data_IF_328515403783
#
_entry.id   IF_328515403783
#
_cell.length_a   1.000
_cell.length_b   1.000
_cell.length_c   1.000
_cell.angle_alpha   90.00
_cell.angle_beta   90.00
_cell.angle_gamma   90.00
#
_symmetry.space_group_name_H-M   'P 1'
#
loop_
_entity.id
_entity.type
_entity.pdbx_description
1 polymer ?
#
# COMPACT_ATOMS: atom_id res chain seq x y z
N UNK A 1 67.28 14.11 45.27
CA UNK A 1 66.76 14.86 43.89
C UNK A 1 65.53 14.22 43.06
N UNK A 2 64.66 14.22 42.73
CA UNK A 2 63.09 14.09 42.20
C UNK A 2 63.21 12.25 42.64
N UNK A 3 61.61 12.46 42.74
CA UNK A 3 60.73 12.99 42.20
C UNK A 3 59.56 12.65 43.01
N UNK A 4 58.12 13.58 43.22
CA UNK A 4 57.10 13.73 43.80
C UNK A 4 56.24 13.39 42.85
N UNK A 5 54.89 12.19 42.21
CA UNK A 5 54.10 12.28 41.56
C UNK A 5 52.60 11.65 42.21
N UNK A 6 51.84 12.96 42.87
CA UNK A 6 50.45 12.77 43.29
C UNK A 6 49.91 12.01 42.04
N UNK A 7 49.25 11.52 41.67
CA UNK A 7 47.70 11.69 41.03
C UNK A 7 46.91 10.81 42.14
N UNK A 8 45.98 11.43 42.75
CA UNK A 8 44.73 11.48 43.28
C UNK A 8 44.16 11.90 42.06
N UNK A 9 42.84 11.55 41.36
CA UNK A 9 41.63 12.10 41.55
C UNK A 9 40.56 10.91 40.96
N UNK A 10 39.66 9.93 41.59
CA UNK A 10 38.42 9.42 40.61
C UNK A 10 37.76 10.02 40.04
N UNK A 11 37.16 9.80 39.46
CA UNK A 11 36.42 10.19 38.14
C UNK A 11 34.98 9.66 38.45
N UNK A 12 33.71 10.96 38.93
CA UNK A 12 32.47 9.92 39.48
C UNK A 12 31.57 9.90 37.65
N UNK A 13 30.89 8.77 38.04
CA UNK A 13 30.26 8.13 36.84
C UNK A 13 29.23 9.10 36.08
N UNK A 14 28.84 9.12 34.95
CA UNK A 14 28.21 10.08 34.47
C UNK A 14 26.74 9.81 34.54
N UNK A 15 25.99 11.19 35.37
CA UNK A 15 24.87 10.81 35.49
C UNK A 15 23.92 10.71 34.10
N UNK A 16 22.86 9.82 34.01
CA UNK A 16 22.00 9.80 33.24
C UNK A 16 21.26 11.39 32.87
N UNK A 17 21.50 11.79 32.19
CA UNK A 17 21.01 12.79 31.47
C UNK A 17 19.31 12.29 31.36
N UNK A 18 18.88 12.72 32.09
CA UNK A 18 17.02 13.21 31.72
C UNK A 18 17.05 13.42 29.98
N UNK A 19 16.66 12.60 29.31
CA UNK A 19 16.25 13.14 27.61
C UNK A 19 15.04 13.99 28.18
N UNK A 20 15.05 15.44 27.93
CA UNK A 20 14.00 16.05 27.64
C UNK A 20 12.91 15.53 26.81
N UNK A 21 11.78 15.62 27.38
CA UNK A 21 10.61 14.65 26.69
C UNK A 21 10.42 15.33 25.52
N UNK A 22 10.26 15.04 24.01
CA UNK A 22 9.64 15.82 23.03
C UNK A 22 8.46 16.60 23.26
N UNK A 23 8.51 17.70 23.18
CA UNK A 23 7.27 18.98 22.66
C UNK A 23 5.96 18.15 22.83
N UNK A 24 5.14 18.53 23.89
CA UNK A 24 3.96 18.17 24.36
C UNK A 24 3.09 19.08 23.74
N UNK A 25 2.25 18.66 22.07
CA UNK A 25 1.64 19.02 21.45
C UNK A 25 0.62 19.19 22.24
N UNK A 26 -0.20 20.48 22.73
CA UNK A 26 -1.48 20.42 22.87
C UNK A 26 -2.24 19.23 23.00
N UNK A 27 -2.64 18.65 23.43
CA UNK A 27 -3.73 17.25 23.69
C UNK A 27 -4.86 18.01 23.15
N UNK A 28 -5.21 18.35 21.49
CA UNK A 28 -6.23 18.40 20.66
C UNK A 28 -7.60 17.71 21.62
N UNK A 29 -8.58 18.66 22.34
CA UNK A 29 -10.01 17.92 22.14
C UNK A 29 -11.02 17.46 21.12
N UNK A 30 -10.55 16.10 20.88
CA UNK A 30 -11.44 15.15 20.15
C UNK A 30 -12.91 15.52 19.52
N UNK A 31 -13.08 15.55 18.36
CA UNK A 31 -14.14 16.26 18.19
C UNK A 31 -15.18 14.89 17.91
N UNK A 32 -17.00 14.79 18.82
CA UNK A 32 -17.21 13.84 18.30
C UNK A 32 -17.25 12.53 18.90
N UNK A 33 -17.01 12.59 20.13
CA UNK A 33 -16.78 11.77 21.25
C UNK A 33 -18.02 11.37 21.91
N UNK A 34 -19.06 10.58 22.27
CA UNK A 34 -20.01 10.46 23.26
C UNK A 34 -20.28 8.96 23.43
N UNK A 35 -21.20 8.71 24.65
CA UNK A 35 -21.58 7.75 25.13
C UNK A 35 -22.62 6.98 24.57
N UNK A 36 -23.16 7.28 23.07
CA UNK A 36 -24.09 6.83 22.38
C UNK A 36 -23.30 5.79 21.35
N UNK A 37 -22.11 6.04 21.20
CA UNK A 37 -21.00 5.25 20.14
C UNK A 37 -21.07 4.01 21.28
N UNK A 38 -20.88 2.89 20.28
CA UNK A 38 -20.26 1.44 20.27
C UNK A 38 -18.56 1.47 21.08
N UNK A 39 -18.28 1.10 21.90
CA UNK A 39 -16.71 0.90 22.57
C UNK A 39 -15.82 1.03 21.42
N UNK A 40 -15.82 -0.03 20.83
CA UNK A 40 -15.05 -0.07 19.26
C UNK A 40 -14.55 1.51 18.38
N UNK A 41 -16.19 1.89 18.28
CA UNK A 41 -16.38 2.84 17.26
C UNK A 41 -15.52 4.22 17.99
N UNK A 42 -15.70 4.20 19.40
CA UNK A 42 -15.41 4.97 19.96
C UNK A 42 -13.50 4.78 20.15
N UNK A 43 -13.18 4.08 20.29
CA UNK A 43 -11.61 3.70 20.20
C UNK A 43 -11.22 4.09 18.82
N UNK A 44 -11.53 3.57 17.78
CA UNK A 44 -11.39 3.84 16.58
C UNK A 44 -11.47 5.81 16.42
N UNK A 45 -12.12 6.41 16.84
CA UNK A 45 -11.94 7.58 16.74
C UNK A 45 -10.97 8.49 17.11
N UNK A 46 -10.97 7.88 18.48
CA UNK A 46 -9.66 8.29 19.36
C UNK A 46 -8.28 8.18 18.63
N UNK A 47 -8.26 6.70 18.36
CA UNK A 47 -6.79 6.17 17.11
C UNK A 47 -6.44 6.98 16.41
N UNK A 48 -7.94 7.70 15.24
CA UNK A 48 -8.04 8.58 14.30
C UNK A 48 -7.27 10.07 14.34
N UNK A 49 -7.92 10.23 15.82
CA UNK A 49 -7.40 11.61 16.26
C UNK A 49 -6.11 11.81 16.34
N UNK A 50 -5.21 10.44 16.66
CA UNK A 50 -3.88 11.05 17.45
C UNK A 50 -3.10 10.10 15.85
N UNK A 51 -2.97 10.47 14.81
CA UNK A 51 -1.92 10.16 13.68
C UNK A 51 -0.50 9.59 13.63
N UNK A 52 -0.16 10.82 14.61
CA UNK A 52 1.15 10.42 15.41
C UNK A 52 1.26 9.44 16.68
N UNK A 53 0.46 9.37 17.17
CA UNK A 53 0.41 8.05 17.73
C UNK A 53 0.78 6.86 17.52
N UNK A 54 1.37 5.68 18.55
CA UNK A 54 1.72 4.35 18.03
C UNK A 54 0.12 3.54 18.04
N UNK A 55 -0.64 2.77 17.18
CA UNK A 55 -1.79 2.21 17.38
C UNK A 55 -2.30 1.36 18.25
N UNK A 56 -3.61 1.60 18.88
CA UNK A 56 -3.79 0.75 20.21
C UNK A 56 -3.34 -0.45 20.42
N UNK A 57 -2.65 -0.93 21.71
CA UNK A 57 -2.42 -2.47 21.39
C UNK A 57 -1.13 -3.04 21.23
N UNK A 58 -0.57 -1.92 20.36
CA UNK A 58 0.56 -2.49 19.59
C UNK A 58 2.37 -2.47 20.92
N UNK A 59 3.08 -2.83 20.84
CA UNK A 59 4.13 -2.90 21.86
C UNK A 59 4.43 -1.45 21.91
N UNK A 60 4.78 -1.29 22.98
CA UNK A 60 5.42 -0.15 23.21
C UNK A 60 4.18 1.02 23.04
N UNK A 61 2.54 0.97 23.00
CA UNK A 61 1.82 1.97 22.52
C UNK A 61 2.01 3.22 23.45
N UNK A 62 2.20 2.97 24.79
CA UNK A 62 1.82 3.90 25.87
C UNK A 62 0.71 4.59 25.84
N UNK A 63 -0.89 3.86 25.93
CA UNK A 63 -2.06 4.09 25.58
C UNK A 63 -2.75 4.54 26.83
N UNK A 64 -1.80 4.01 27.96
CA UNK A 64 -2.52 4.46 29.60
C UNK A 64 -1.74 5.08 29.96
N UNK A 65 -0.99 6.25 29.31
CA UNK A 65 -0.58 7.33 29.55
C UNK A 65 -1.80 8.54 28.86
N UNK A 66 -2.31 7.69 27.67
CA UNK A 66 -3.59 8.61 27.18
C UNK A 66 -4.76 8.12 26.94
N UNK A 67 -5.29 6.83 27.89
CA UNK A 67 -6.49 6.58 27.68
C UNK A 67 -6.36 6.03 29.33
N UNK A 68 -7.54 6.30 29.79
CA UNK A 68 -7.81 5.79 31.03
C UNK A 68 -9.32 4.73 31.17
N UNK A 69 -9.78 3.79 30.79
CA UNK A 69 -10.72 2.92 30.70
C UNK A 69 -11.00 1.98 31.97
N UNK A 70 -12.14 2.50 32.60
CA UNK A 70 -12.81 2.24 33.98
C UNK A 70 -14.20 1.26 33.62
N UNK A 71 -14.41 0.10 34.84
CA UNK A 71 -15.60 -0.20 34.67
C UNK A 71 -16.20 0.10 36.11
N UNK A 72 -17.81 0.63 35.98
CA UNK A 72 -18.36 1.16 36.90
C UNK A 72 -18.85 -0.07 37.86
N UNK A 73 -18.85 -0.35 39.24
CA UNK A 73 -19.93 -1.19 39.67
C UNK A 73 -21.04 -1.18 40.35
N UNK A 74 -21.55 -1.99 38.83
CA UNK A 74 -22.92 -1.57 39.49
C UNK A 74 -23.77 -3.03 38.91
N UNK A 75 -24.81 -3.24 39.62
CA UNK A 75 -25.54 -3.95 39.45
C UNK A 75 -26.59 -4.21 38.19
N UNK A 76 -27.04 -3.35 37.65
CA UNK A 76 -28.06 -2.74 36.74
C UNK A 76 -27.82 -3.26 35.55
N UNK A 77 -28.33 -3.93 34.42
CA UNK A 77 -28.44 -4.24 33.36
C UNK A 77 -27.82 -2.68 32.41
N UNK A 78 -27.13 -3.07 31.93
CA UNK A 78 -26.15 -2.02 30.74
C UNK A 78 -27.71 -1.86 29.43
N UNK A 79 -28.18 -0.92 29.61
CA UNK A 79 -28.77 -0.22 28.43
C UNK A 79 -27.62 0.10 27.16
N UNK A 80 -26.16 0.64 27.67
CA UNK A 80 -25.42 0.78 26.46
C UNK A 80 -24.01 0.37 27.02
N UNK A 81 -23.11 -0.05 26.07
CA UNK A 81 -21.94 -0.48 26.45
C UNK A 81 -21.11 0.95 27.16
N UNK A 82 -20.71 2.00 26.55
CA UNK A 82 -20.48 2.59 27.01
C UNK A 82 -21.65 3.81 27.97
N UNK A 83 -20.82 4.38 29.26
CA UNK A 83 -21.71 5.20 30.23
C UNK A 83 -21.40 6.28 29.94
N UNK A 84 -20.10 6.38 29.76
CA UNK A 84 -19.75 7.90 29.91
C UNK A 84 -18.43 7.95 28.96
N UNK A 85 -17.96 9.24 28.94
CA UNK A 85 -16.62 9.49 28.23
C UNK A 85 -16.06 11.17 28.52
N UNK A 86 -15.24 11.57 29.50
CA UNK A 86 -14.51 12.65 30.09
C UNK A 86 -13.79 12.82 29.45
N UNK A 87 -13.09 13.77 28.76
CA UNK A 87 -11.77 14.25 27.84
C UNK A 87 -11.35 15.39 29.03
N UNK A 88 -9.93 15.02 29.22
CA UNK A 88 -9.12 15.34 30.40
C UNK A 88 -7.59 15.74 30.13
N UNK A 89 -7.41 16.38 28.83
CA UNK A 89 -6.55 16.30 28.39
C UNK A 89 -4.90 16.36 29.54
N UNK A 90 -4.02 15.18 28.64
CA UNK A 90 -3.80 14.91 27.70
C UNK A 90 -4.85 12.88 28.14
N UNK A 91 -5.75 12.78 29.00
CA UNK A 91 -6.17 12.15 28.92
C UNK A 91 -8.03 11.71 29.05
N UNK A 92 -8.08 10.84 28.15
CA UNK A 92 -9.62 10.21 27.69
C UNK A 92 -9.65 9.01 28.83
N UNK A 93 -11.26 9.89 29.84
CA UNK A 93 -11.47 8.77 30.58
C UNK A 93 -12.98 8.00 30.26
N UNK A 94 -12.70 6.90 29.64
CA UNK A 94 -14.01 5.74 29.49
C UNK A 94 -14.34 5.07 30.47
N UNK A 95 -15.81 5.22 30.29
CA UNK A 95 -16.73 4.52 31.53
C UNK A 95 -17.40 3.19 31.05
N UNK A 96 -16.81 2.13 30.78
CA UNK A 96 -17.57 1.28 29.98
C UNK A 96 -17.98 0.09 30.72
N UNK A 97 -19.33 -0.86 30.05
CA UNK A 97 -19.69 -1.58 31.08
C UNK A 97 -19.24 -3.11 30.58
N UNK A 98 -18.90 -2.91 28.94
CA UNK A 98 -18.56 -4.40 28.23
C UNK A 98 -16.88 -4.89 28.54
N UNK A 99 -16.60 -4.06 28.86
CA UNK A 99 -15.09 -5.09 29.58
C UNK A 99 -14.89 -4.96 30.86
N UNK A 100 -14.53 -5.93 31.81
CA UNK A 100 -13.90 -5.31 32.93
C UNK A 100 -14.61 -6.85 33.94
N UNK A 101 -14.35 -6.70 35.43
CA UNK A 101 -14.92 -7.78 36.41
C UNK A 101 -15.78 -7.58 37.12
N UNK A 102 -16.60 -6.40 37.43
CA UNK A 102 -18.04 -6.03 38.32
C UNK A 102 -18.93 -6.19 36.90
N UNK A 103 -19.86 -7.03 37.01
CA UNK A 103 -21.41 -7.32 36.49
C UNK A 103 -22.24 -7.82 37.05
N UNK A 104 -23.34 -7.95 36.82
CA UNK A 104 -24.16 -9.13 37.19
C UNK A 104 -23.94 -10.20 36.60
N UNK A 105 -23.35 -10.37 35.50
CA UNK A 105 -22.77 -11.89 34.91
C UNK A 105 -21.10 -11.56 34.37
N UNK A 106 -20.24 -11.12 35.46
CA UNK A 106 -18.74 -10.28 35.64
C UNK A 106 -18.41 -11.93 35.95
N UNK A 107 -17.06 -12.06 35.86
CA UNK A 107 -16.10 -13.01 35.85
C UNK A 107 -15.87 -13.08 37.23
N UNK A 108 -16.22 -11.89 38.41
CA UNK A 108 -16.01 -12.33 39.63
C UNK A 108 -17.20 -12.37 40.43
N UNK A 109 -17.37 -13.27 41.45
CA UNK A 109 -18.35 -13.56 42.46
C UNK A 109 -19.13 -12.48 42.80
N UNK A 110 -20.66 -12.31 42.40
CA UNK A 110 -21.73 -10.69 42.87
C UNK A 110 -21.16 -9.78 44.07
N UNK A 111 -20.60 -10.82 45.45
CA UNK A 111 -20.32 -10.13 46.70
C UNK A 111 -19.45 -8.98 46.38
N UNK A 112 -18.33 -9.23 45.33
CA UNK A 112 -17.28 -8.45 45.11
C UNK A 112 -17.48 -6.92 44.31
N UNK A 113 -18.42 -7.47 43.71
CA UNK A 113 -18.89 -6.37 42.79
C UNK A 113 -19.82 -5.32 43.80
N UNK A 114 -21.19 -5.91 44.74
CA UNK A 114 -21.45 -5.30 45.88
C UNK A 114 -20.09 -4.74 46.78
N UNK A 115 -19.89 -5.21 47.01
CA UNK A 115 -18.46 -4.48 48.00
C UNK A 115 -17.92 -2.84 46.87
N UNK A 116 -17.58 -3.31 45.79
CA UNK A 116 -17.05 -2.07 45.44
C UNK A 116 -17.77 -1.08 45.32
N UNK A 117 -19.45 -1.15 44.69
CA UNK A 117 -20.18 -0.69 45.08
C UNK A 117 -20.44 0.16 45.96
N UNK A 118 -21.08 -0.49 47.17
CA UNK A 118 -20.83 -0.30 48.90
C UNK A 118 -19.03 0.72 48.56
N UNK A 119 -18.15 0.88 48.41
CA UNK A 119 -16.81 1.38 48.40
C UNK A 119 -17.25 2.77 48.06
N UNK A 120 -17.86 2.71 46.92
CA UNK A 120 -18.00 3.76 45.71
C UNK A 120 -18.91 5.15 46.04
N UNK A 121 -20.36 4.43 46.66
CA UNK A 121 -21.25 4.79 47.20
C UNK A 121 -20.89 5.58 48.53
N UNK A 122 -21.41 4.84 49.43
CA UNK A 122 -20.72 4.85 51.11
C UNK A 122 -19.45 5.62 51.15
N UNK A 123 -18.64 5.32 51.21
CA UNK A 123 -17.21 5.83 51.75
C UNK A 123 -16.80 6.66 50.52
N UNK A 124 -17.07 7.04 49.39
CA UNK A 124 -16.70 7.60 48.22
C UNK A 124 -15.51 7.27 47.38
N UNK A 125 -14.95 6.11 47.83
CA UNK A 125 -13.42 5.37 47.74
C UNK A 125 -13.98 4.75 46.68
N UNK A 126 -13.13 4.87 45.42
CA UNK A 126 -12.91 4.22 43.60
C UNK A 126 -12.25 3.80 43.90
N UNK A 127 -10.55 3.23 44.68
CA UNK A 127 -9.47 2.84 44.86
C UNK A 127 -9.95 1.03 44.49
N UNK A 128 -10.74 0.57 44.93
CA UNK A 128 -10.75 -0.77 44.30
C UNK A 128 -11.26 -0.53 43.03
N UNK A 129 -12.33 -0.21 42.58
CA UNK A 129 -12.62 -0.32 41.32
C UNK A 129 -11.52 0.14 40.43
N UNK A 130 -10.77 1.23 40.30
CA UNK A 130 -9.46 1.76 40.04
C UNK A 130 -8.75 0.92 39.44
N UNK A 131 -7.99 -0.01 41.05
CA UNK A 131 -7.40 -0.96 41.04
C UNK A 131 -7.20 -2.59 39.66
N UNK A 132 -8.91 -2.81 40.16
CA UNK A 132 -9.55 -3.29 39.11
C UNK A 132 -9.37 -3.23 37.92
N UNK A 133 -9.43 -1.77 37.49
CA UNK A 133 -9.54 -0.83 35.76
C UNK A 133 -7.72 -1.36 35.34
N UNK A 134 -7.10 -1.06 36.27
CA UNK A 134 -5.39 -0.99 35.88
C UNK A 134 -5.22 -2.26 35.23
N UNK A 135 -6.00 -3.47 35.59
CA UNK A 135 -5.94 -4.80 35.06
C UNK A 135 -6.60 -4.71 33.91
N UNK A 136 -7.75 -4.69 33.43
CA UNK A 136 -8.93 -4.93 32.80
C UNK A 136 -8.38 -3.87 31.79
N UNK A 137 -8.24 -2.66 32.10
CA UNK A 137 -8.00 -1.45 30.96
C UNK A 137 -7.49 -2.04 29.70
N UNK A 138 -5.60 -2.78 29.85
CA UNK A 138 -5.27 -3.50 28.78
C UNK A 138 -5.51 -4.49 27.75
N UNK A 139 -6.80 -5.13 28.81
CA UNK A 139 -7.01 -6.11 27.77
C UNK A 139 -8.44 -5.48 27.24
N UNK A 140 -9.10 -4.58 27.49
CA UNK A 140 -9.92 -4.02 27.01
C UNK A 140 -9.59 -3.27 25.43
N UNK A 141 -8.32 -2.76 25.29
CA UNK A 141 -7.04 -2.40 24.18
C UNK A 141 -6.91 -3.12 23.51
N UNK A 142 -6.50 -4.51 24.28
CA UNK A 142 -6.17 -5.35 23.44
C UNK A 142 -7.12 -6.32 22.49
N UNK A 143 -8.46 -6.13 23.27
CA UNK A 143 -9.79 -7.18 22.35
C UNK A 143 -10.04 -5.78 21.10
N UNK A 144 -10.13 -4.31 21.36
CA UNK A 144 -10.32 -3.67 20.39
C UNK A 144 -9.12 -3.81 18.96
N UNK A 145 -7.42 -4.31 19.53
CA UNK A 145 -6.77 -4.41 18.92
C UNK A 145 -6.96 -5.78 17.70
N UNK A 146 -7.72 -6.62 18.73
CA UNK A 146 -8.19 -7.69 17.92
C UNK A 146 -8.96 -7.72 16.83
N UNK A 147 -10.08 -7.18 17.30
CA UNK A 147 -11.47 -6.52 16.34
C UNK A 147 -10.93 -5.70 15.13
N UNK A 148 -9.71 -4.76 15.47
CA UNK A 148 -9.46 -3.67 14.31
C UNK A 148 -8.22 -4.49 13.42
N UNK A 149 -7.72 -5.22 13.63
CA UNK A 149 -6.88 -6.39 12.80
C UNK A 149 -7.75 -7.39 12.06
N UNK A 150 -8.87 -7.45 12.03
CA UNK A 150 -9.50 -8.59 11.24
C UNK A 150 -10.26 -7.42 10.68
N UNK A 151 -10.26 -6.19 10.71
CA UNK A 151 -11.67 -5.33 9.89
C UNK A 151 -10.15 -4.50 9.07
N UNK A 152 -10.29 -5.09 7.87
CA UNK A 152 -9.52 -4.17 7.09
C UNK A 152 -9.87 -2.27 6.83
N UNK A 153 -11.50 -2.16 7.04
CA UNK A 153 -11.64 -0.85 7.09
C UNK A 153 -10.89 0.07 8.13
N UNK A 154 -10.85 -0.26 9.11
CA UNK A 154 -9.86 0.10 10.59
C UNK A 154 -9.20 0.66 9.81
N UNK A 155 -7.74 -0.24 9.30
CA UNK A 155 -6.46 -0.26 8.46
C UNK A 155 -5.98 1.23 8.30
N UNK A 156 -7.19 1.46 7.21
CA UNK A 156 -7.66 2.52 6.39
C UNK A 156 -7.32 3.69 6.89
N UNK A 157 -8.00 4.05 8.37
CA UNK A 157 -8.14 5.30 8.70
C UNK A 157 -7.08 5.78 9.63
N UNK A 158 -5.84 5.45 9.56
CA UNK A 158 -4.61 5.78 9.93
C UNK A 158 -3.82 6.01 8.90
N UNK A 159 -3.26 7.19 8.22
CA UNK A 159 -1.84 7.45 7.35
C UNK A 159 -0.41 6.94 7.38
N UNK A 160 -0.41 5.79 8.28
CA UNK A 160 0.43 5.09 8.07
C UNK A 160 0.49 4.02 6.67
N UNK A 161 1.43 4.72 6.22
CA UNK A 161 1.50 4.01 4.31
C UNK A 161 1.32 2.39 4.52
N UNK A 162 1.55 1.80 6.04
CA UNK A 162 1.15 0.22 6.69
C UNK A 162 0.26 -0.35 6.71
N UNK A 163 -0.69 0.13 6.05
CA UNK A 163 -1.89 -0.76 6.41
C UNK A 163 -1.64 -2.51 6.52
N UNK A 164 -1.61 -3.04 7.15
CA UNK A 164 -1.01 -4.70 7.44
C UNK A 164 -1.35 -5.79 6.57
N UNK A 165 -3.16 -5.19 5.76
CA UNK A 165 -3.64 -5.92 4.90
C UNK A 165 -3.39 -5.29 3.36
N UNK A 166 -2.77 -4.22 2.74
CA UNK A 166 -2.74 -3.88 1.74
C UNK A 166 -1.17 -4.40 1.90
N UNK A 167 -0.17 -4.05 2.34
CA UNK A 167 1.04 -4.30 2.99
C UNK A 167 0.99 -6.15 2.38
N UNK A 168 0.36 -6.95 2.77
CA UNK A 168 0.32 -8.70 2.54
C UNK A 168 -0.49 -8.68 0.86
N UNK A 169 -1.35 -7.82 0.67
CA UNK A 169 -1.79 -7.78 -0.69
C UNK A 169 -0.59 -7.14 -1.70
N UNK A 170 0.25 -6.92 -1.49
CA UNK A 170 1.50 -5.96 -2.17
C UNK A 170 1.84 -7.11 -2.14
N UNK A 171 2.61 -7.66 -1.36
CA UNK A 171 3.65 -8.95 -0.69
C UNK A 171 3.14 -10.13 -2.00
N UNK A 172 1.96 -10.21 -1.90
CA UNK A 172 1.00 -11.46 -3.20
C UNK A 172 1.33 -11.03 -4.22
N UNK A 173 1.70 -9.72 -4.98
CA UNK A 173 1.70 -9.50 -6.15
C UNK A 173 3.41 -8.85 -6.35
N UNK A 174 4.48 -9.10 -5.74
CA UNK A 174 5.48 -9.00 -5.62
C UNK A 174 6.13 -7.67 -5.47
N UNK A 175 5.58 -6.70 -4.71
CA UNK A 175 5.46 -5.36 -4.31
C UNK A 175 5.62 -5.36 -2.70
N UNK A 176 7.10 -5.32 -3.01
CA UNK A 176 7.63 -5.62 -1.40
C UNK A 176 8.71 -4.01 -1.48
N UNK A 177 8.44 -3.68 -0.10
CA UNK A 177 9.65 -2.39 0.53
C UNK A 177 11.11 -3.33 0.15
N UNK A 178 12.31 -2.81 -0.59
CA UNK A 178 13.29 -3.23 -1.05
C UNK A 178 13.64 -4.04 -2.27
N UNK A 179 12.89 -4.53 -2.99
CA UNK A 179 12.74 -5.16 -4.40
C UNK A 179 13.03 -3.96 -5.31
N UNK A 180 13.79 -3.44 -6.03
CA UNK A 180 14.17 -2.70 -7.34
C UNK A 180 13.35 -3.20 -8.66
N UNK A 181 12.02 -2.44 -8.58
CA UNK A 181 11.15 -2.53 -9.95
C UNK A 181 11.26 -1.69 -9.89
N UNK A 182 10.60 -1.59 -11.34
CA UNK A 182 10.20 -0.21 -11.64
C UNK A 182 9.44 0.68 -11.37
N UNK A 183 9.39 1.52 -11.11
CA UNK A 183 8.10 2.60 -10.32
C UNK A 183 6.84 2.33 -10.75
N UNK A 184 6.87 2.20 -11.94
CA UNK A 184 5.50 2.34 -12.89
C UNK A 184 5.19 0.85 -12.92
N UNK A 185 5.90 -0.20 -12.91
CA UNK A 185 5.40 -1.74 -12.96
C UNK A 185 4.89 -1.87 -11.39
N UNK A 186 5.35 -1.15 -10.58
CA UNK A 186 5.08 -1.21 -9.02
C UNK A 186 3.86 -0.40 -8.60
N UNK A 187 3.38 0.25 -9.39
CA UNK A 187 2.41 1.28 -9.14
C UNK A 187 1.04 0.74 -9.95
N UNK A 188 1.24 -0.38 -10.83
CA UNK A 188 0.58 -0.72 -11.62
C UNK A 188 0.20 -2.29 -10.62
N UNK A 189 0.83 -3.04 -10.35
CA UNK A 189 0.64 -4.07 -9.37
C UNK A 189 0.16 -3.90 -7.92
N UNK A 190 0.53 -2.52 -7.69
CA UNK A 190 -0.37 -2.14 -6.21
C UNK A 190 -1.84 -1.91 -6.45
N UNK A 191 -2.05 -1.27 -7.74
CA UNK A 191 -3.42 -0.67 -8.17
C UNK A 191 -4.61 -1.96 -8.76
N UNK A 192 -3.78 -2.26 -8.87
CA UNK A 192 -4.47 -3.74 -10.22
C UNK A 192 -4.23 -5.46 -9.22
N UNK A 193 -3.86 -5.35 -8.06
CA UNK A 193 -3.49 -6.75 -7.91
C UNK A 193 -4.05 -7.82 -8.00
N UNK A 194 -5.34 -8.21 -8.06
CA UNK A 194 -6.32 -8.89 -8.86
C UNK A 194 -5.77 -9.42 -10.15
N UNK A 195 -5.17 -8.67 -10.87
CA UNK A 195 -5.03 -9.07 -12.52
C UNK A 195 -3.26 -9.40 -12.45
N UNK A 196 -2.51 -9.20 -11.44
CA UNK A 196 -0.91 -9.88 -11.41
C UNK A 196 -1.17 -11.14 -10.60
N UNK A 197 -2.09 -11.52 -10.23
CA UNK A 197 -2.26 -13.12 -9.93
C UNK A 197 -1.84 -13.94 -10.77
N UNK A 198 -1.33 -14.89 -10.13
CA UNK A 198 -0.88 -15.89 -11.08
C UNK A 198 -2.20 -17.08 -11.70
N UNK A 199 -2.31 -17.11 -13.13
CA UNK A 199 -3.27 -17.84 -14.23
C UNK A 199 -4.43 -16.57 -14.07
N UNK A 200 -4.92 -15.41 -13.55
CA UNK A 200 -5.41 -14.26 -14.13
C UNK A 200 -4.52 -13.67 -15.31
N UNK A 201 -4.01 -13.50 -15.76
CA UNK A 201 -3.12 -12.53 -16.77
C UNK A 201 -3.81 -12.77 -17.89
N UNK A 202 -4.95 -11.68 -18.19
CA UNK A 202 -5.26 -11.97 -19.67
C UNK A 202 -4.87 -10.82 -20.55
N UNK A 203 -4.70 -10.54 -21.76
CA UNK A 203 -4.65 -9.52 -22.59
C UNK A 203 -5.39 -8.65 -22.71
N UNK A 204 -6.85 -9.14 -22.36
CA UNK A 204 -7.91 -8.26 -22.77
C UNK A 204 -7.75 -6.90 -20.89
N UNK A 205 -7.24 -7.99 -20.46
CA UNK A 205 -7.06 -7.03 -19.16
C UNK A 205 -6.07 -5.93 -18.60
N UNK A 206 -4.67 -6.58 -19.41
CA UNK A 206 -3.53 -5.77 -19.51
C UNK A 206 -4.15 -4.42 -20.71
N UNK A 207 -4.42 -5.16 -21.46
CA UNK A 207 -5.29 -3.30 -22.28
C UNK A 207 -6.16 -2.85 -22.22
N UNK A 208 -6.84 -2.65 -20.82
CA UNK A 208 -7.40 -2.09 -19.97
C UNK A 208 -6.91 -1.40 -19.08
N UNK A 209 -6.14 -2.02 -18.21
CA UNK A 209 -4.87 -1.03 -17.32
C UNK A 209 -4.04 -0.43 -17.88
N UNK A 210 -3.38 -0.73 -19.28
CA UNK A 210 -2.72 0.21 -20.06
C UNK A 210 -3.42 1.52 -20.51
N UNK A 211 -4.55 1.24 -21.23
CA UNK A 211 -5.60 2.15 -21.61
C UNK A 211 -5.69 3.19 -20.09
N UNK A 212 -6.27 2.70 -18.98
CA UNK A 212 -6.55 3.49 -17.60
C UNK A 212 -4.74 4.29 -17.50
N UNK A 213 -3.68 3.62 -17.46
CA UNK A 213 -2.93 4.19 -16.77
C UNK A 213 -2.16 5.38 -18.04
N UNK A 214 -2.55 4.92 -19.22
CA UNK A 214 -2.28 5.83 -20.00
C UNK A 214 -2.57 6.84 -20.43
N UNK A 215 -4.38 6.43 -20.07
CA UNK A 215 -5.12 7.54 -20.45
C UNK A 215 -5.03 7.93 -22.46
N UNK A 216 -4.82 6.90 -23.44
CA UNK A 216 -4.92 6.71 -24.58
C UNK A 216 -5.64 5.05 -24.88
N UNK A 217 -6.03 5.52 -26.26
CA UNK A 217 -6.55 3.85 -26.33
C UNK A 217 -5.35 2.82 -26.83
N UNK A 218 -5.53 1.83 -26.01
CA UNK A 218 -4.56 0.71 -26.56
C UNK A 218 -5.37 0.08 -27.41
N UNK A 219 -4.85 -1.25 -27.81
CA UNK A 219 -5.48 -2.57 -29.08
C UNK A 219 -4.27 -3.34 -29.03
N UNK A 220 -4.69 -4.42 -28.02
CA UNK A 220 -3.24 -5.73 -28.19
C UNK A 220 -4.45 -6.41 -28.87
N UNK A 221 -3.51 -6.83 -30.12
CA UNK A 221 -3.70 -8.14 -30.94
C UNK A 221 -3.25 -9.70 -30.78
N UNK A 222 -3.68 -10.38 -29.91
CA UNK A 222 -2.99 -11.63 -29.68
C UNK A 222 -2.90 -12.28 -30.43
N UNK A 223 -1.78 -13.20 -30.60
CA UNK A 223 -0.80 -14.15 -31.70
C UNK A 223 -0.37 -13.45 -33.16
N UNK A 224 0.18 -12.42 -32.77
CA UNK A 224 0.43 -11.75 -34.23
C UNK A 224 2.04 -12.55 -34.79
N UNK A 225 1.68 -12.69 -36.43
CA UNK A 225 2.14 -13.47 -36.47
C UNK A 225 3.59 -13.15 -37.51
N UNK A 226 5.18 -12.75 -37.25
CA UNK A 226 6.33 -12.76 -37.35
C UNK A 226 7.22 -13.95 -37.81
N UNK A 227 8.14 -13.15 -38.27
CA UNK A 227 9.48 -13.79 -38.72
C UNK A 227 10.41 -13.94 -37.37
N UNK A 228 10.60 -14.83 -37.24
CA UNK A 228 12.01 -15.05 -36.36
C UNK A 228 12.70 -15.76 -36.84
N UNK A 229 14.27 -14.97 -36.27
CA UNK A 229 15.52 -15.62 -37.15
C UNK A 229 15.72 -16.66 -36.31
N UNK A 230 15.92 -18.00 -36.96
CA UNK A 230 16.76 -19.48 -36.08
C UNK A 230 18.23 -18.97 -36.05
N UNK A 231 18.37 -18.79 -34.97
CA UNK A 231 19.40 -18.38 -34.43
C UNK A 231 20.96 -19.78 -34.46
N UNK A 232 20.19 -20.63 -34.53
CA UNK A 232 21.20 -21.84 -34.65
C UNK A 232 20.95 -22.15 -36.34
N UNK A 233 22.00 -21.39 -36.79
CA UNK A 233 22.21 -22.08 -38.18
C UNK A 233 23.35 -23.21 -37.80
N UNK A 234 22.30 -24.46 -38.04
CA UNK A 234 23.00 -25.96 -37.44
C UNK A 234 22.83 -26.24 -39.22
N UNK A 235 23.75 -25.63 -39.95
CA UNK A 235 24.29 -26.20 -41.38
C UNK A 235 23.87 -27.58 -41.85
N UNK A 236 23.28 -27.94 -42.47
CA UNK A 236 23.48 -29.04 -43.87
C UNK A 236 22.93 -30.26 -43.09
N UNK A 237 21.56 -30.52 -42.80
CA UNK A 237 21.36 -31.84 -42.65
C UNK A 237 21.41 -32.47 -43.87
N UNK A 238 21.65 -33.31 -44.60
CA UNK A 238 21.68 -33.87 -46.22
C UNK A 238 20.03 -34.65 -46.42
N UNK A 239 19.72 -34.90 -45.14
CA UNK A 239 17.97 -34.76 -45.55
C UNK A 239 17.22 -35.08 -43.81
N UNK A 240 16.94 -33.24 -44.03
CA UNK A 240 15.69 -33.31 -43.36
C UNK A 240 14.40 -34.28 -43.01
N UNK A 241 14.26 -34.78 -41.61
CA UNK A 241 12.98 -35.17 -41.54
C UNK A 241 11.75 -34.32 -41.04
N UNK A 242 10.95 -34.47 -41.98
CA UNK A 242 9.14 -34.23 -42.26
C UNK A 242 9.11 -33.94 -40.15
N UNK A 243 8.31 -33.02 -40.16
CA UNK A 243 7.88 -32.44 -38.85
C UNK A 243 9.12 -32.34 -37.74
N UNK A 244 9.88 -32.42 -38.25
CA UNK A 244 11.69 -32.45 -37.14
C UNK A 244 12.39 -31.08 -37.62
N UNK A 245 12.49 -31.07 -39.02
CA UNK A 245 13.67 -30.12 -39.93
C UNK A 245 12.68 -28.99 -40.23
N UNK A 246 13.17 -27.70 -39.81
CA UNK A 246 12.78 -26.47 -40.19
C UNK A 246 13.81 -25.77 -41.31
N UNK A 247 13.33 -25.26 -42.73
CA UNK A 247 13.81 -24.55 -43.64
C UNK A 247 13.73 -23.28 -43.65
N UNK A 248 14.96 -23.15 -43.96
CA UNK A 248 15.50 -21.08 -44.41
C UNK A 248 15.93 -20.66 -43.06
N UNK A 249 16.78 -19.35 -43.30
CA UNK A 249 17.23 -18.92 -41.76
C UNK A 249 16.32 -18.32 -41.01
N UNK A 250 15.11 -18.07 -41.49
CA UNK A 250 13.98 -17.53 -40.51
C UNK A 250 12.75 -18.47 -40.63
N UNK A 251 11.90 -18.72 -39.89
CA UNK A 251 10.47 -19.19 -39.91
C UNK A 251 9.54 -18.65 -39.01
N UNK A 252 8.69 -18.94 -39.66
CA UNK A 252 6.78 -17.95 -39.24
C UNK A 252 6.58 -18.74 -38.03
N UNK A 253 6.18 -17.53 -37.04
CA UNK A 253 5.60 -18.04 -35.40
C UNK A 253 4.22 -16.73 -35.91
N UNK A 254 3.11 -17.57 -35.12
CA UNK A 254 2.36 -16.84 -34.36
C UNK A 254 1.71 -17.20 -33.44
N UNK A 255 2.16 -17.89 -32.77
CA UNK A 255 2.38 -18.48 -31.27
C UNK A 255 2.23 -17.30 -30.20
N UNK A 256 4.15 -17.22 -30.30
CA UNK A 256 4.55 -16.48 -29.42
C UNK A 256 4.74 -14.59 -29.66
N UNK A 257 3.84 -14.23 -30.80
CA UNK A 257 3.86 -12.99 -31.07
C UNK A 257 2.66 -11.99 -30.10
N UNK A 258 2.46 -10.86 -29.83
CA UNK A 258 1.48 -10.05 -29.49
C UNK A 258 1.78 -8.32 -30.26
N UNK A 259 0.69 -8.15 -30.60
CA UNK A 259 0.44 -6.23 -31.13
C UNK A 259 0.23 -5.35 -30.67
N UNK A 260 0.41 -4.72 -30.25
CA UNK A 260 -0.15 -3.69 -29.63
C UNK A 260 0.20 -2.02 -30.41
N UNK A 261 -0.91 -1.63 -30.54
CA UNK A 261 -1.31 -0.56 -31.29
C UNK A 261 -1.44 0.59 -30.44
N UNK A 262 -1.40 1.53 -29.97
CA UNK A 262 -1.50 2.69 -29.21
C UNK A 262 -1.75 4.34 -29.68
N UNK A 263 -2.94 4.50 -29.91
CA UNK A 263 -3.84 5.50 -30.33
C UNK A 263 -5.30 5.38 -30.85
N UNK A 264 -5.80 6.17 -31.57
CA UNK A 264 -4.52 7.63 -32.15
C UNK A 264 -4.54 8.08 -31.38
N UNK A 265 -2.88 8.84 -31.49
CA UNK A 265 -2.51 9.97 -30.89
C UNK A 265 -2.30 11.44 -31.42
N UNK A 266 -2.39 12.65 -31.10
CA UNK A 266 -2.28 13.95 -31.69
C UNK A 266 -0.91 14.06 -31.82
N UNK A 267 -0.37 15.19 -32.82
CA UNK A 267 0.73 15.41 -32.73
C UNK A 267 1.55 15.79 -31.15
N UNK A 268 1.11 16.54 -30.37
CA UNK A 268 1.69 16.35 -28.68
C UNK A 268 1.88 15.60 -27.91
N UNK A 269 0.72 14.30 -28.47
CA UNK A 269 1.28 13.24 -27.40
C UNK A 269 2.27 11.52 -28.18
N UNK A 270 2.63 12.17 -29.17
CA UNK A 270 2.97 10.70 -30.07
C UNK A 270 4.59 10.79 -30.37
N UNK A 271 4.61 12.60 -29.42
CA UNK A 271 6.60 12.52 -29.58
C UNK A 271 6.79 11.85 -27.87
N UNK A 272 6.02 11.77 -27.27
CA UNK A 272 6.57 10.71 -25.95
C UNK A 272 6.22 9.76 -26.11
N UNK A 273 5.58 9.17 -26.62
CA UNK A 273 6.00 7.71 -27.76
C UNK A 273 7.31 7.04 -28.41
N UNK A 274 7.20 8.15 -28.63
CA UNK A 274 8.95 7.45 -29.71
C UNK A 274 10.04 6.87 -28.95
N UNK A 275 10.84 6.18 -30.12
CA UNK A 275 12.02 5.37 -29.25
C UNK A 275 12.97 6.35 -28.67
N UNK A 276 13.03 5.87 -27.69
CA UNK A 276 14.05 6.24 -26.11
C UNK A 276 13.15 6.80 -25.60
N UNK A 277 11.83 7.06 -25.53
CA UNK A 277 10.94 7.72 -24.95
C UNK A 277 10.97 6.89 -23.51
N UNK A 278 10.39 7.71 -22.14
CA UNK A 278 10.50 7.36 -21.15
C UNK A 278 9.24 6.63 -20.91
N UNK A 279 8.16 7.14 -21.38
CA UNK A 279 6.74 6.25 -21.64
C UNK A 279 6.64 5.16 -22.20
N UNK A 280 7.73 5.34 -23.55
CA UNK A 280 7.75 3.87 -24.15
C UNK A 280 8.23 3.02 -22.69
N UNK A 281 9.29 3.57 -22.96
CA UNK A 281 9.93 2.72 -21.78
C UNK A 281 9.30 1.89 -20.74
N UNK A 282 8.51 2.40 -20.45
CA UNK A 282 7.21 2.81 -19.11
C UNK A 282 6.69 1.26 -19.45
N UNK A 283 5.62 1.14 -21.09
CA UNK A 283 4.76 0.50 -21.27
C UNK A 283 5.66 -1.03 -21.32
N UNK A 284 6.97 -0.52 -22.53
CA UNK A 284 7.62 -1.92 -22.49
C UNK A 284 7.67 -2.72 -21.22
N UNK A 285 8.22 -1.76 -20.25
CA UNK A 285 8.64 -2.25 -19.01
C UNK A 285 7.03 -3.24 -18.59
N UNK A 286 6.25 -2.32 -18.43
CA UNK A 286 4.85 -2.79 -17.56
C UNK A 286 4.28 -4.33 -18.52
N UNK A 287 4.42 -4.28 -19.90
CA UNK A 287 3.94 -5.35 -20.74
C UNK A 287 4.70 -6.72 -20.73
N UNK A 288 6.52 -6.58 -20.33
CA UNK A 288 6.93 -7.67 -20.22
C UNK A 288 6.92 -8.14 -18.68
N UNK A 289 6.83 -6.92 -17.46
CA UNK A 289 6.44 -7.42 -16.33
C UNK A 289 5.13 -8.57 -16.36
N UNK A 290 4.16 -7.77 -16.73
CA UNK A 290 2.59 -8.43 -16.95
C UNK A 290 2.70 -10.07 -17.84
N UNK A 291 2.96 -10.02 -18.75
CA UNK A 291 4.01 -11.05 -19.45
C UNK A 291 4.49 -12.50 -18.53
N UNK A 292 5.68 -11.85 -18.07
CA UNK A 292 6.75 -12.48 -17.56
C UNK A 292 7.76 -12.85 -18.59
N UNK A 293 7.82 -11.64 -19.26
CA UNK A 293 8.48 -12.14 -20.69
C UNK A 293 8.37 -13.11 -21.86
N UNK A 294 7.13 -14.22 -21.66
CA UNK A 294 6.41 -15.04 -22.27
C UNK A 294 6.18 -14.82 -23.89
N UNK A 295 5.75 -13.59 -24.20
CA UNK A 295 5.48 -12.90 -25.38
C UNK A 295 6.58 -11.89 -25.97
N UNK A 296 6.55 -11.87 -27.47
CA UNK A 296 7.36 -10.58 -28.47
C UNK A 296 6.57 -9.84 -28.96
N UNK A 297 6.58 -9.23 -27.87
CA UNK A 297 6.05 -7.65 -27.89
C UNK A 297 6.59 -6.61 -29.43
N UNK A 298 5.77 -6.62 -30.26
CA UNK A 298 5.41 -5.71 -31.82
C UNK A 298 4.57 -4.26 -31.17
N UNK A 299 5.12 -2.98 -31.25
CA UNK A 299 4.56 -1.89 -30.71
C UNK A 299 4.49 -1.26 -31.73
N UNK A 300 3.06 -0.63 -32.02
CA UNK A 300 2.88 0.57 -33.16
C UNK A 300 2.31 1.85 -32.58
N UNK A 301 2.51 2.79 -32.89
CA UNK A 301 1.58 4.31 -32.76
C UNK A 301 0.91 4.48 -34.13
N UNK A 302 -0.23 4.38 -33.43
CA UNK A 302 -1.44 5.22 -34.52
C UNK A 302 -1.40 6.51 -35.00
N UNK A 303 -1.00 7.36 -34.94
CA UNK A 303 -0.59 8.72 -35.22
C UNK A 303 -1.76 9.39 -36.46
N UNK A 304 -2.13 10.40 -35.77
CA UNK A 304 -3.35 11.28 -36.18
C UNK A 304 -2.89 11.95 -36.78
N UNK A 305 -2.46 12.51 -38.33
CA UNK A 305 -1.54 13.04 -38.89
C UNK A 305 -2.45 14.52 -39.52
N UNK A 306 -1.71 15.77 -38.86
CA UNK A 306 -1.86 17.10 -39.41
C UNK A 306 -1.19 17.74 -40.20
N UNK A 307 -2.07 18.48 -40.95
CA UNK A 307 -1.16 19.42 -42.21
C UNK A 307 0.09 20.45 -41.61
N UNK A 308 -0.06 21.01 -40.52
CA UNK A 308 0.74 21.12 -39.14
C UNK A 308 1.82 20.56 -39.14
N UNK A 309 1.99 19.13 -39.34
CA UNK A 309 2.93 18.51 -38.78
C UNK A 309 4.23 18.47 -39.96
N UNK A 310 3.89 19.17 -41.07
CA UNK A 310 4.86 19.17 -42.30
C UNK A 310 6.28 19.77 -41.66
N UNK A 311 7.38 18.96 -42.41
CA UNK A 311 9.10 19.75 -41.77
C UNK A 311 9.32 20.79 -42.51
N UNK A 312 9.37 21.58 -40.95
CA UNK A 312 10.46 22.96 -41.09
C UNK A 312 12.00 22.96 -41.33
N UNK A 313 12.60 23.04 -41.88
CA UNK A 313 14.19 23.20 -41.50
C UNK A 313 14.47 24.08 -40.29
N UNK A 314 15.37 23.06 -39.87
CA UNK A 314 16.07 23.82 -38.40
C UNK A 314 15.42 23.57 -37.26
N UNK A 315 14.39 22.90 -36.93
CA UNK A 315 13.78 22.84 -35.95
C UNK A 315 13.04 21.45 -35.81
N UNK A 316 13.32 20.24 -36.72
CA UNK A 316 12.83 19.16 -36.60
C UNK A 316 13.71 18.08 -36.42
N UNK A 317 13.80 17.02 -35.88
CA UNK A 317 14.59 15.88 -36.17
C UNK A 317 14.29 15.06 -37.17
N UNK A 318 14.97 14.47 -37.53
CA UNK A 318 15.27 13.44 -38.66
C UNK A 318 14.50 12.15 -38.62
N UNK A 319 14.05 11.40 -39.02
CA UNK A 319 13.18 10.05 -38.52
C UNK A 319 12.08 10.22 -37.13
N UNK A 320 12.40 11.63 -36.43
CA UNK A 320 11.06 11.34 -35.22
C UNK A 320 9.98 12.13 -35.73
N UNK A 321 10.69 13.50 -36.25
CA UNK A 321 9.68 14.56 -36.06
C UNK A 321 9.20 15.49 -37.37
N UNK A 322 9.94 14.76 -38.46
CA UNK A 322 9.84 15.62 -39.75
C UNK A 322 8.82 14.88 -40.61
N UNK A 323 7.61 15.09 -40.98
CA UNK A 323 6.64 14.71 -42.06
C UNK A 323 7.10 15.37 -43.35
N UNK A 324 7.37 14.72 -44.74
CA UNK A 324 7.39 15.40 -45.83
C UNK A 324 6.08 16.10 -46.54
N UNK A 325 5.20 15.43 -46.34
CA UNK A 325 3.93 15.83 -46.66
C UNK A 325 2.65 15.00 -45.91
N UNK A 326 2.32 15.66 -44.65
CA UNK A 326 1.35 15.27 -43.76
C UNK A 326 -0.14 15.22 -44.72
N UNK A 327 -0.95 13.87 -45.09
CA UNK A 327 -2.10 14.01 -45.17
C UNK A 327 -2.76 14.01 -44.23
N UNK A 328 -4.37 14.33 -43.76
CA UNK A 328 -5.09 14.53 -43.07
C UNK A 328 -5.52 12.71 -42.87
N UNK A 329 -5.25 12.11 -41.75
CA UNK A 329 -5.81 10.80 -41.88
C UNK A 329 -4.61 9.82 -40.37
N UNK A 330 -4.59 8.46 -40.66
CA UNK A 330 -3.87 7.97 -39.42
C UNK A 330 -3.05 6.95 -39.90
N UNK A 331 -1.73 7.03 -39.28
CA UNK A 331 -0.79 6.56 -40.29
C UNK A 331 0.18 5.81 -38.41
N UNK A 332 0.15 4.82 -39.67
CA UNK A 332 0.99 3.60 -38.23
C UNK A 332 2.44 3.27 -38.52
N UNK A 333 3.02 3.72 -37.32
CA UNK A 333 4.49 3.82 -36.71
C UNK A 333 4.63 2.61 -36.18
N UNK A 334 5.74 1.62 -36.53
CA UNK A 334 6.32 0.83 -35.55
C UNK A 334 7.47 1.57 -34.59
N UNK A 335 7.28 1.38 -33.64
CA UNK A 335 8.34 1.96 -32.46
C UNK A 335 9.33 1.00 -31.92
N UNK A 336 8.52 0.20 -31.70
CA UNK A 336 9.72 -1.29 -30.91
C UNK A 336 9.39 -2.33 -31.12
N UNK A 337 10.16 -3.54 -31.20
CA UNK A 337 9.94 -4.68 -31.61
C UNK A 337 11.09 -4.98 -30.38
N UNK A 338 10.65 -6.54 -29.90
CA UNK A 338 11.19 -7.41 -28.61
C UNK A 338 12.17 -8.02 -29.63
N UNK A 339 13.40 -8.04 -29.52
CA UNK A 339 14.59 -9.16 -29.96
C UNK A 339 14.38 -10.42 -29.78
N UNK A 340 14.06 -11.51 -30.55
CA UNK A 340 13.66 -12.97 -30.65
C UNK A 340 14.90 -13.36 -30.05
#
# INVERSE_FOLDING_TARGET
MHEMSLIQHSEPAPLLEQQDSPDKSPALKIQGLSNRQDFFELLRRIERAQPDAPRLGVSNDRSHERLNITQPADLAFASREVVDVEQKPPKVIIKARHFGMFAPYGPLPIHVTEHARSEDIAKRNKAFQQFVSIMSQRFAVLHYRAWSQLNTMAGHDHDDQKNPFLCRLWQAVGVTPGVGTNPHVQRLRAAYGGAYLPGRRSLRQLQKILAAYFLVPVQITPRHAQWVNDGKQTGNQKLGALGKTRVGSRFFDAQYGAHIDIGPLPSSQYQQYQRGSVRLQALVNICHDFMCHQLVLDISLLIHTEPEMAMQLGNKRLSKDGWLKPKTGTYKQQVYQSAT
#
